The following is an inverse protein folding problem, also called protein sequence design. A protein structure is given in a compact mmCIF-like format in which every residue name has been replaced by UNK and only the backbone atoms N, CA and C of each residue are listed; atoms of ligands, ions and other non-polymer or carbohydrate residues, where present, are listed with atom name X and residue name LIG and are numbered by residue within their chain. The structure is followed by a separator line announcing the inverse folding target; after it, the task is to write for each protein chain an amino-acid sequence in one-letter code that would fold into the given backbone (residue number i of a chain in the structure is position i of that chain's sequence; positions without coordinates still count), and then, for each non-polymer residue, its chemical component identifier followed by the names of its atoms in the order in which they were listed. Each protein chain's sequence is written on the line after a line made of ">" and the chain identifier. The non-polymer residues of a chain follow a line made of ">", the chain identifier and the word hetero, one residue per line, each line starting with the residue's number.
data_IF_007969379422
#
_entry.id   IF_007969379422
#
_cell.length_a   1.000
_cell.length_b   1.000
_cell.length_c   1.000
_cell.angle_alpha   90.00
_cell.angle_beta   90.00
_cell.angle_gamma   90.00
#
_symmetry.space_group_name_H-M   'P 1'
#
loop_
_entity.id
_entity.type
_entity.pdbx_description
1 polymer ?
#
# COMPACT_ATOMS: atom_id res chain seq x y z
N UNK A 1 -4.03 -2.85 15.74
CA UNK A 1 -4.68 -1.38 16.25
C UNK A 1 -5.08 -1.91 17.61
N UNK A 2 -6.01 -2.85 17.98
CA UNK A 2 -6.20 -2.83 19.56
C UNK A 2 -5.46 -3.17 20.33
N UNK A 3 -4.43 -3.45 19.85
CA UNK A 3 -3.05 -3.77 20.71
C UNK A 3 -1.42 -2.74 20.62
N UNK A 4 -2.17 -2.08 19.79
CA UNK A 4 -1.57 -0.68 20.08
C UNK A 4 -0.30 -0.49 18.70
N UNK A 5 -0.35 -1.10 18.40
CA UNK A 5 0.85 -1.81 17.22
C UNK A 5 0.69 -1.37 15.63
N UNK A 6 -0.13 -0.12 15.61
CA UNK A 6 -0.56 0.01 14.21
C UNK A 6 -1.54 1.14 14.57
N UNK A 7 -1.43 2.52 14.14
CA UNK A 7 -2.73 3.15 14.37
C UNK A 7 -3.13 3.64 12.75
N UNK A 8 -4.67 4.28 13.10
CA UNK A 8 -4.92 4.67 11.51
C UNK A 8 -4.87 5.83 10.87
N UNK A 9 -4.17 6.53 11.96
CA UNK A 9 -3.61 7.92 11.81
C UNK A 9 -2.35 8.08 11.22
N UNK A 10 -1.67 6.53 11.20
CA UNK A 10 -0.16 6.61 11.15
C UNK A 10 0.18 6.89 9.46
N UNK A 11 1.43 7.87 9.53
CA UNK A 11 1.72 8.46 8.27
C UNK A 11 3.24 8.15 7.68
N UNK A 12 3.50 8.38 6.72
CA UNK A 12 4.75 7.47 6.37
C UNK A 12 5.08 6.30 6.18
N UNK A 13 4.02 5.80 6.08
CA UNK A 13 4.21 4.15 5.87
C UNK A 13 5.33 3.23 5.62
N UNK A 14 5.82 3.55 4.62
CA UNK A 14 7.11 3.33 3.86
C UNK A 14 7.80 4.02 4.08
N UNK A 15 9.53 4.10 4.37
CA UNK A 15 10.44 4.28 4.50
C UNK A 15 10.84 5.92 2.83
N UNK A 16 10.73 5.20 1.66
CA UNK A 16 10.78 5.76 0.72
C UNK A 16 9.66 6.76 0.36
N UNK A 17 8.07 6.90 0.93
CA UNK A 17 7.14 7.85 0.88
C UNK A 17 7.81 8.75 1.60
N UNK A 18 8.30 8.53 2.87
CA UNK A 18 9.21 9.96 3.73
C UNK A 18 9.19 11.37 3.17
N UNK A 19 9.88 11.18 2.25
CA UNK A 19 10.79 12.07 1.08
C UNK A 19 9.70 12.91 0.25
N UNK A 20 8.25 12.00 0.19
CA UNK A 20 7.45 12.91 -1.20
C UNK A 20 6.65 12.94 -0.79
N UNK A 21 5.77 13.40 -1.58
CA UNK A 21 3.61 13.40 -0.88
C UNK A 21 3.34 12.06 -0.55
N UNK A 22 3.34 11.05 -0.38
CA UNK A 22 2.88 9.82 -0.49
C UNK A 22 3.12 9.79 1.36
N UNK A 23 4.19 10.46 1.56
CA UNK A 23 3.93 10.90 3.18
C UNK A 23 2.80 10.97 3.88
N UNK A 24 1.90 11.92 2.93
CA UNK A 24 0.32 12.69 3.25
C UNK A 24 -0.55 10.66 3.75
N UNK A 25 -0.43 9.76 2.95
CA UNK A 25 -1.44 8.65 3.02
C UNK A 25 -1.06 7.96 4.47
N UNK A 26 -2.42 7.53 4.95
CA UNK A 26 -2.43 7.38 6.11
C UNK A 26 -2.57 6.07 6.39
N UNK A 27 -3.03 5.03 7.41
CA UNK A 27 -3.38 4.19 7.17
C UNK A 27 -4.58 3.79 7.29
N UNK A 28 -5.38 4.63 7.89
CA UNK A 28 -6.45 4.48 7.36
C UNK A 28 -7.17 4.59 5.57
N UNK A 29 -6.90 5.66 5.07
CA UNK A 29 -6.47 5.57 3.54
C UNK A 29 -6.46 4.39 2.40
N UNK A 30 -5.34 3.79 3.27
CA UNK A 30 -4.60 1.85 2.64
C UNK A 30 -6.18 1.34 2.91
N UNK A 31 -6.43 1.18 4.71
CA UNK A 31 -7.70 0.13 4.85
C UNK A 31 -9.11 0.86 4.03
N UNK A 32 -9.24 2.26 3.50
CA UNK A 32 -10.18 2.38 2.74
C UNK A 32 -10.28 2.52 1.30
N UNK A 33 -8.66 1.81 0.84
CA UNK A 33 -8.44 1.46 -0.60
C UNK A 33 -8.79 3.25 -1.34
N UNK A 34 -8.27 4.37 -0.62
CA UNK A 34 -8.55 5.36 -1.17
C UNK A 34 -6.73 6.85 -0.92
N UNK A 35 -5.93 5.52 -1.10
CA UNK A 35 -4.32 6.38 -1.07
C UNK A 35 -4.50 7.29 -2.61
N UNK A 36 -5.17 6.89 -3.42
CA UNK A 36 -4.67 8.07 -4.83
C UNK A 36 -3.07 7.39 -5.25
N UNK A 37 -3.13 6.55 -4.88
CA UNK A 37 -1.89 5.36 -6.03
C UNK A 37 -2.17 5.16 -7.22
N UNK A 38 -1.82 5.29 -8.20
CA UNK A 38 -2.26 4.72 -9.39
C UNK A 38 -1.89 2.84 -9.57
N UNK A 39 -3.19 2.56 -9.49
CA UNK A 39 -2.72 1.01 -9.72
C UNK A 39 -4.04 0.19 -10.96
N UNK A 40 -3.53 -0.39 -11.93
CA UNK A 40 -4.22 -1.02 -12.83
C UNK A 40 -4.77 -1.98 -12.18
N UNK A 41 -5.93 -2.42 -11.83
CA UNK A 41 -6.50 -3.70 -11.61
C UNK A 41 -7.07 -4.56 -12.63
N UNK A 42 -7.30 -3.49 -14.51
CA UNK A 42 -8.42 -4.39 -15.29
C UNK A 42 -7.26 -5.37 -15.54
N UNK A 43 -7.54 -6.36 -15.52
CA UNK A 43 -7.06 -7.87 -16.07
C UNK A 43 -7.66 -8.06 -17.34
N UNK A 44 -7.74 -7.17 -18.50
CA UNK A 44 -8.34 -7.25 -19.61
C UNK A 44 -6.52 -6.58 -20.59
N UNK A 45 -6.10 -5.88 -19.49
CA UNK A 45 -4.74 -5.22 -20.52
C UNK A 45 -3.44 -5.35 -19.68
N UNK A 46 -2.47 -5.15 -20.47
CA UNK A 46 -1.02 -5.73 -19.42
C UNK A 46 -0.93 -4.77 -18.14
N UNK A 47 -1.71 -5.48 -17.27
CA UNK A 47 -2.63 -4.68 -15.71
C UNK A 47 -1.33 -4.91 -14.96
N UNK A 48 -1.14 -3.53 -13.86
CA UNK A 48 -0.36 -3.74 -12.83
C UNK A 48 -0.92 -5.16 -12.12
N UNK A 49 -1.74 -5.70 -11.87
CA UNK A 49 -1.93 -6.67 -10.82
C UNK A 49 -1.58 -8.17 -11.64
N UNK A 50 -1.48 -8.33 -12.67
CA UNK A 50 -1.21 -9.66 -13.32
C UNK A 50 0.48 -9.50 -13.37
N UNK A 51 0.91 -8.58 -13.88
CA UNK A 51 2.29 -8.17 -13.35
C UNK A 51 2.85 -8.62 -12.07
N UNK A 52 2.23 -7.66 -11.28
CA UNK A 52 2.65 -8.02 -9.79
C UNK A 52 2.59 -9.49 -8.84
N UNK A 53 1.50 -9.83 -9.47
CA UNK A 53 1.32 -11.28 -9.02
C UNK A 53 1.78 -12.76 -9.79
N UNK A 54 2.75 -12.67 -10.75
CA UNK A 54 3.51 -13.18 -11.85
C UNK A 54 4.85 -13.19 -12.16
N UNK A 55 5.20 -11.46 -11.91
CA UNK A 55 6.46 -11.14 -12.39
C UNK A 55 7.53 -10.18 -11.15
N UNK A 56 6.60 -10.15 -10.12
CA UNK A 56 7.33 -9.28 -9.21
C UNK A 56 7.76 -9.75 -7.70
N UNK A 57 9.24 -10.53 -7.66
CA UNK A 57 9.43 -10.95 -6.32
C UNK A 57 9.21 -10.35 -4.81
N UNK A 58 9.06 -8.96 -5.27
CA UNK A 58 8.46 -7.90 -4.55
C UNK A 58 7.36 -7.45 -4.67
N UNK A 59 6.23 -8.15 -4.14
CA UNK A 59 4.74 -7.41 -4.37
C UNK A 59 4.31 -6.23 -3.72
N UNK A 60 4.87 -6.56 -2.75
CA UNK A 60 4.52 -4.82 -1.68
C UNK A 60 5.13 -3.83 -2.01
N UNK A 61 6.78 -4.07 -2.60
CA UNK A 61 7.48 -3.12 -3.21
C UNK A 61 7.15 -2.81 -4.04
N UNK A 62 6.53 -3.03 -5.17
CA UNK A 62 5.84 -3.20 -6.71
C UNK A 62 4.85 -2.19 -6.50
N UNK A 63 3.92 -2.55 -5.58
CA UNK A 63 2.75 -1.64 -5.00
C UNK A 63 3.50 -0.28 -4.50
N UNK A 64 4.16 -0.10 -3.51
CA UNK A 64 5.03 0.88 -2.91
C UNK A 64 5.69 2.21 -3.80
N UNK A 65 6.45 1.41 -4.53
CA UNK A 65 6.73 2.24 -5.92
C UNK A 65 5.86 2.99 -6.39
N UNK A 66 4.37 2.70 -6.83
CA UNK A 66 3.30 3.43 -7.77
C UNK A 66 3.36 4.47 -6.97
N UNK A 67 2.69 5.65 -8.21
CA UNK A 67 3.05 7.01 -8.25
C UNK A 67 1.67 7.32 -7.65
N UNK A 68 2.03 8.84 -6.92
CA UNK A 68 0.89 8.97 -6.54
C UNK A 68 0.10 10.12 -7.02
N UNK A 69 -0.78 9.80 -8.14
CA UNK A 69 -1.43 10.31 -9.11
C UNK A 69 -3.09 11.10 -8.69
N UNK A 70 -3.68 10.71 -7.82
CA UNK A 70 -5.09 11.05 -7.31
C UNK A 70 -4.75 11.95 -5.91
N UNK A 71 -5.75 12.24 -5.48
CA UNK A 71 -5.89 12.77 -4.34
C UNK A 71 -5.86 11.94 -2.96
N UNK A 72 -5.05 11.83 -1.69
CA UNK A 72 -5.21 11.46 -0.69
C UNK A 72 -6.98 11.41 -0.23
N UNK A 73 -7.14 9.92 -0.02
CA UNK A 73 -8.79 9.68 0.98
C UNK A 73 -9.76 10.27 -0.05
N UNK A 74 -9.70 10.44 -1.40
CA UNK A 74 -11.02 11.40 -1.86
C UNK A 74 -12.06 10.34 -2.64
N UNK A 75 -10.88 9.23 -3.18
CA UNK A 75 -11.33 8.57 -4.43
C UNK A 75 -11.09 6.76 -3.81
N UNK A 76 -11.92 6.62 -3.55
CA UNK A 76 -12.11 4.64 -3.80
C UNK A 76 -11.64 4.10 -5.15
N UNK A 77 -10.62 3.27 -5.00
CA UNK A 77 -9.91 2.73 -5.97
C UNK A 77 -9.44 1.40 -5.40
N UNK A 78 -10.06 0.21 -5.72
CA UNK A 78 -9.89 -1.04 -6.05
C UNK A 78 -8.67 -1.30 -6.30
N UNK A 79 -7.99 -2.23 -5.01
CA UNK A 79 -6.14 -2.46 -5.24
C UNK A 79 -6.17 -3.74 -4.38
N UNK A 80 -5.22 -4.47 -5.48
CA UNK A 80 -5.00 -5.81 -4.66
C UNK A 80 -3.44 -5.71 -4.38
N UNK A 81 -2.38 -4.59 -4.83
CA UNK A 81 -1.13 -4.16 -4.69
C UNK A 81 -1.22 -2.93 -2.66
N UNK A 82 -2.96 -2.73 -2.60
CA UNK A 82 -3.02 -1.93 -1.76
C UNK A 82 -2.97 -2.83 -0.26
N UNK A 83 -3.87 -4.48 -0.87
CA UNK A 83 -3.88 -5.03 0.18
C UNK A 83 -2.60 -6.27 0.69
N UNK A 84 -1.76 -6.02 -0.04
CA UNK A 84 -0.32 -6.45 0.06
C UNK A 84 0.11 -5.66 0.57
N UNK A 85 0.53 -4.26 0.22
CA UNK A 85 0.98 -3.61 1.12
C UNK A 85 0.68 -3.28 2.28
N UNK A 86 -0.83 -3.22 2.92
CA UNK A 86 -1.06 -3.45 4.30
C UNK A 86 -0.75 -5.12 4.87
N UNK A 87 -0.31 -5.98 4.39
CA UNK A 87 -0.38 -7.39 4.44
C UNK A 87 1.42 -7.25 5.49
N UNK A 88 2.23 -6.14 4.61
CA UNK A 88 3.57 -6.31 4.86
C UNK A 88 3.78 -5.11 6.15
N UNK A 89 2.91 -4.13 6.48
CA UNK A 89 2.72 -3.06 7.13
C UNK A 89 2.23 -4.06 8.57
N UNK A 90 1.34 -4.92 8.10
CA UNK A 90 0.80 -5.77 9.05
C UNK A 90 2.16 -6.67 10.06
N UNK A 91 2.74 -7.55 9.45
CA UNK A 91 3.95 -8.19 9.60
C UNK A 91 5.01 -7.56 10.26
N UNK A 92 5.19 -6.24 9.53
CA UNK A 92 6.45 -5.89 10.07
C UNK A 92 6.08 -5.20 11.74
N UNK A 93 5.02 -4.62 12.29
CA UNK A 93 4.21 -4.20 12.91
C UNK A 93 4.24 -5.86 14.36
N UNK A 94 3.92 -6.55 14.05
CA UNK A 94 3.63 -7.52 14.87
C UNK A 94 5.23 -8.08 15.39
N UNK A 95 6.13 -8.26 14.14
CA UNK A 95 7.51 -8.41 14.44
C UNK A 95 7.97 -9.97 14.02
N UNK A 96 8.70 -10.87 13.72
CA UNK A 96 8.85 -12.08 13.12
C UNK A 96 9.51 -12.49 15.00
N UNK A 97 8.95 -13.06 15.88
CA UNK A 97 9.57 -13.66 16.69
C UNK A 97 11.07 -14.45 16.55
N UNK A 98 10.98 -14.97 15.32
CA UNK A 98 12.24 -15.82 15.09
C UNK A 98 13.42 -15.30 14.29
N UNK A 99 13.80 -13.69 14.43
CA UNK A 99 14.99 -13.65 13.85
C UNK A 99 15.77 -12.86 14.60
#
# INVERSE_FOLDING_TARGET
>A
VKDGKMALDNKGLFAPWRADRRAAISLADMMAMSSGLEFNEDYGDVADVTRMLYLEPDMAGFGEAKPLTGEVGKVFSYSSGTAVMLSRLWQDAIGDKAK
#
